data_IF_310399746520
#
_entry.id   IF_310399746520
#
_cell.length_a   1.000
_cell.length_b   1.000
_cell.length_c   1.000
_cell.angle_alpha   90.00
_cell.angle_beta   90.00
_cell.angle_gamma   90.00
#
_symmetry.space_group_name_H-M   'P 1'
#
loop_
_entity.id
_entity.type
_entity.pdbx_description
1 polymer ?
#
# COMPACT_ATOMS: atom_id res chain seq x y z
N UNK A 1 8.26 21.08 -9.21
CA UNK A 1 7.05 20.01 -8.69
C UNK A 1 5.81 20.78 -8.93
N UNK A 2 4.22 20.62 -8.29
CA UNK A 2 2.87 21.09 -8.56
C UNK A 2 2.60 20.80 -7.38
N UNK A 3 1.68 21.65 -6.92
CA UNK A 3 0.79 21.35 -5.91
C UNK A 3 -0.23 20.35 -5.97
N UNK A 4 -0.97 19.36 -5.18
CA UNK A 4 -1.88 18.70 -5.48
C UNK A 4 -2.55 18.34 -4.82
N UNK A 5 -4.24 18.00 -4.44
CA UNK A 5 -4.65 17.64 -3.21
C UNK A 5 -5.42 16.36 -4.02
N UNK A 6 -5.17 15.66 -2.79
CA UNK A 6 -5.78 13.99 -3.18
C UNK A 6 -7.04 13.82 -2.03
N UNK A 7 -7.69 13.28 -2.36
CA UNK A 7 -9.69 12.86 -1.90
C UNK A 7 -9.12 11.65 -2.32
N UNK A 8 -9.37 10.55 -0.90
CA UNK A 8 -9.42 9.45 -0.95
C UNK A 8 -10.92 8.69 -0.03
N UNK A 9 -11.50 7.81 -0.34
CA UNK A 9 -12.82 7.56 0.50
C UNK A 9 -12.42 5.88 0.45
N UNK A 10 -12.22 5.45 1.47
CA UNK A 10 -12.13 4.00 1.41
C UNK A 10 -12.64 3.02 2.72
N UNK A 11 -13.42 2.33 2.04
CA UNK A 11 -14.39 1.24 2.76
C UNK A 11 -13.28 0.13 3.29
N UNK A 12 -13.01 0.32 4.57
CA UNK A 12 -11.93 -0.74 5.41
C UNK A 12 -12.88 -1.48 6.35
N UNK A 13 -12.82 -3.21 6.44
CA UNK A 13 -13.30 -3.22 7.53
C UNK A 13 -12.75 -3.73 8.88
N UNK A 14 -11.11 -3.64 8.41
CA UNK A 14 -9.88 -3.88 8.91
C UNK A 14 -8.85 -3.35 8.44
N UNK A 15 -8.05 -2.85 9.35
CA UNK A 15 -6.37 -2.27 8.50
C UNK A 15 -5.30 -2.77 9.59
N UNK A 16 -4.04 -3.26 9.00
CA UNK A 16 -3.50 -4.02 10.25
C UNK A 16 -2.65 -3.19 10.98
N UNK A 17 -3.06 -1.84 11.04
CA UNK A 17 -2.47 -0.57 11.92
C UNK A 17 -4.01 -0.05 12.72
N UNK A 18 -4.87 -0.39 12.72
CA UNK A 18 -6.45 -0.49 13.78
C UNK A 18 -5.88 -1.34 15.06
N UNK A 19 -6.87 -0.89 15.78
CA UNK A 19 -7.00 -1.98 17.09
C UNK A 19 -6.93 -3.38 17.00
N UNK A 20 -6.51 -4.29 17.69
CA UNK A 20 -6.97 -5.72 17.34
C UNK A 20 -8.27 -6.22 17.87
N UNK A 21 -9.04 -5.47 18.57
CA UNK A 21 -10.14 -5.92 18.86
C UNK A 21 -11.51 -6.43 17.56
N UNK A 22 -12.08 -7.83 17.81
CA UNK A 22 -12.79 -7.98 16.98
C UNK A 22 -11.79 -9.09 15.75
N UNK A 23 -11.09 -8.65 15.30
CA UNK A 23 -10.15 -9.09 14.50
C UNK A 23 -8.80 -9.90 14.55
N UNK A 24 -8.65 -10.73 14.07
CA UNK A 24 -7.07 -11.70 14.19
C UNK A 24 -5.96 -10.84 13.92
N UNK A 25 -5.02 -10.39 14.83
CA UNK A 25 -3.98 -9.07 14.64
C UNK A 25 -3.21 -9.64 13.79
N UNK A 26 -2.73 -8.67 13.20
CA UNK A 26 -2.26 -8.88 11.61
C UNK A 26 -2.72 -9.34 10.16
N UNK A 27 -4.26 -9.35 10.78
CA UNK A 27 -5.50 -9.26 9.18
C UNK A 27 -5.61 -7.76 8.92
N UNK A 28 -5.65 -7.48 7.14
CA UNK A 28 -6.46 -6.53 6.32
C UNK A 28 -7.48 -6.90 5.79
N UNK A 29 -8.66 -6.32 5.95
CA UNK A 29 -9.67 -6.29 4.99
C UNK A 29 -9.95 -4.79 4.34
N UNK A 30 -9.94 -4.80 3.09
CA UNK A 30 -10.09 -3.45 2.93
C UNK A 30 -11.05 -3.70 1.08
N UNK A 31 -12.17 -3.26 1.07
CA UNK A 31 -13.02 -2.80 0.11
C UNK A 31 -13.28 -1.90 -0.30
N UNK A 32 -13.16 -1.54 -1.69
CA UNK A 32 -13.57 -0.44 -2.57
C UNK A 32 -12.64 0.63 -1.39
N UNK A 33 -11.44 0.74 -2.02
CA UNK A 33 -10.51 2.31 -1.87
C UNK A 33 -10.33 3.03 -3.42
N UNK A 34 -11.07 4.19 -3.07
CA UNK A 34 -10.39 5.15 -4.76
C UNK A 34 -10.14 5.82 -4.19
N UNK A 35 -9.21 7.00 -4.64
CA UNK A 35 -8.10 8.11 -4.51
C UNK A 35 -7.92 8.66 -5.75
N UNK A 36 -8.48 9.70 -5.83
CA UNK A 36 -8.16 10.76 -6.67
C UNK A 36 -7.26 12.47 -6.70
N UNK A 37 -6.76 12.72 -7.36
CA UNK A 37 -5.82 13.80 -7.37
C UNK A 37 -6.61 14.75 -8.13
N UNK A 38 -6.79 16.34 -7.08
CA UNK A 38 -6.99 17.72 -7.39
C UNK A 38 -5.71 18.17 -8.00
N UNK A 39 -5.10 18.66 -9.25
CA UNK A 39 -4.47 19.19 -9.75
C UNK A 39 -4.74 20.69 -9.73
N UNK A 40 -3.96 21.95 -8.99
CA UNK A 40 -4.20 23.21 -9.01
C UNK A 40 -3.78 23.75 -10.65
N UNK A 41 -4.18 25.26 -10.64
CA UNK A 41 -4.07 25.72 -11.80
C UNK A 41 -2.80 26.01 -12.45
N UNK A 42 -1.67 26.19 -11.46
CA UNK A 42 -0.36 26.68 -11.35
C UNK A 42 0.37 25.11 -11.97
N UNK A 43 0.02 24.13 -11.90
CA UNK A 43 0.03 22.69 -12.38
C UNK A 43 -0.62 22.17 -13.45
N UNK A 44 -1.47 22.87 -14.00
CA UNK A 44 -1.84 22.61 -15.50
C UNK A 44 -1.19 23.66 -15.98
N UNK A 45 -0.77 24.97 -15.94
CA UNK A 45 0.17 25.99 -17.01
C UNK A 45 1.26 25.33 -17.43
N UNK A 46 1.73 24.11 -16.63
CA UNK A 46 3.15 23.94 -16.77
C UNK A 46 3.15 22.54 -17.50
N UNK A 47 1.44 21.88 -17.54
CA UNK A 47 1.34 20.50 -18.16
C UNK A 47 -0.29 21.03 -18.78
N UNK A 48 -0.45 21.00 -19.91
CA UNK A 48 -1.85 21.47 -20.84
C UNK A 48 -2.20 20.44 -20.38
N UNK A 49 -2.16 18.90 -20.84
CA UNK A 49 -2.50 17.90 -21.28
C UNK A 49 -2.82 17.58 -20.02
N UNK A 50 -3.15 18.24 -18.90
CA UNK A 50 -3.34 17.48 -16.87
C UNK A 50 -4.59 17.72 -17.03
N UNK A 51 -5.34 16.48 -17.05
CA UNK A 51 -6.99 16.85 -16.03
C UNK A 51 -6.98 17.26 -14.62
N UNK A 52 -7.98 18.32 -14.81
CA UNK A 52 -8.53 18.61 -13.49
C UNK A 52 -8.37 17.29 -11.63
N UNK A 53 -8.77 17.06 -12.98
CA UNK A 53 -9.34 15.43 -11.80
C UNK A 53 -8.42 14.22 -12.42
N UNK A 54 -7.56 13.29 -11.65
CA UNK A 54 -7.09 12.19 -11.89
C UNK A 54 -7.62 11.37 -11.08
N UNK A 55 -8.30 9.92 -11.47
CA UNK A 55 -8.27 8.64 -11.21
C UNK A 55 -6.14 8.22 -10.28
N UNK A 56 -5.96 7.80 -9.13
CA UNK A 56 -4.47 7.77 -8.61
C UNK A 56 -4.94 5.87 -8.29
N UNK A 57 -5.92 6.07 -7.96
CA UNK A 57 -6.13 4.76 -7.63
C UNK A 57 -7.42 4.06 -7.32
N UNK A 58 -7.68 2.88 -7.57
CA UNK A 58 -8.84 2.18 -7.03
C UNK A 58 -8.86 0.66 -7.05
N UNK A 59 -8.82 0.23 -5.76
CA UNK A 59 -8.56 -1.14 -5.06
C UNK A 59 -9.92 -1.67 -4.35
N UNK A 60 -10.25 -2.69 -5.84
CA UNK A 60 -11.29 -3.56 -5.25
C UNK A 60 -11.77 -4.26 -3.99
N UNK A 61 -10.43 -4.76 -3.47
CA UNK A 61 -10.54 -5.59 -2.67
C UNK A 61 -8.64 -5.79 -2.45
N UNK A 62 -8.03 -5.70 -1.11
CA UNK A 62 -6.83 -5.91 -0.21
C UNK A 62 -7.08 -6.62 0.84
N UNK A 63 -6.55 -8.10 1.49
CA UNK A 63 -6.60 -8.97 2.01
C UNK A 63 -5.27 -9.35 2.30
N UNK A 64 -5.21 -9.41 3.75
CA UNK A 64 -3.83 -9.79 4.43
C UNK A 64 -3.88 -10.47 5.32
N UNK A 65 -3.46 -11.76 5.53
CA UNK A 65 -3.05 -12.27 7.29
C UNK A 65 -1.87 -12.35 7.61
N UNK A 66 -0.58 -11.71 8.07
CA UNK A 66 0.75 -11.67 8.66
C UNK A 66 0.47 -12.61 10.13
N UNK A 67 -0.04 -13.50 10.10
CA UNK A 67 0.03 -14.17 11.42
C UNK A 67 1.28 -15.16 11.90
N UNK A 68 1.81 -14.20 13.18
CA UNK A 68 3.02 -15.26 13.26
C UNK A 68 2.80 -16.19 13.57
N UNK A 69 4.48 -16.87 12.88
CA UNK A 69 4.81 -18.50 13.66
C UNK A 69 4.71 -18.75 15.11
N UNK A 70 4.36 -19.59 15.15
CA UNK A 70 3.92 -20.09 17.19
C UNK A 70 4.61 -21.89 16.63
N UNK A 71 5.54 -22.19 17.40
CA UNK A 71 5.65 -23.86 17.58
C UNK A 71 4.49 -24.61 18.55
N UNK A 72 3.95 -25.44 17.79
CA UNK A 72 4.23 -26.25 16.45
C UNK A 72 3.73 -25.92 15.16
N UNK A 73 2.74 -24.50 15.73
CA UNK A 73 2.25 -24.09 13.92
C UNK A 73 2.46 -23.31 13.38
N UNK A 74 3.17 -23.35 12.13
CA UNK A 74 4.07 -22.47 10.91
C UNK A 74 2.65 -21.97 10.14
N UNK A 75 1.66 -20.82 10.68
CA UNK A 75 1.05 -20.03 9.49
C UNK A 75 1.40 -19.33 8.41
N UNK A 76 0.92 -19.36 7.72
CA UNK A 76 1.60 -19.14 6.24
C UNK A 76 1.26 -17.76 6.50
N UNK A 77 1.59 -16.82 6.27
CA UNK A 77 1.58 -15.19 5.90
C UNK A 77 1.42 -15.33 4.43
N UNK A 78 0.13 -14.65 4.30
CA UNK A 78 -0.26 -14.20 2.57
C UNK A 78 -0.67 -12.88 2.62
N UNK A 79 -1.02 -12.30 1.28
CA UNK A 79 -1.60 -11.24 1.18
C UNK A 79 -2.30 -11.01 -0.71
N UNK A 80 -3.43 -10.82 -1.19
CA UNK A 80 -4.00 -10.60 -2.63
C UNK A 80 -4.54 -9.24 -2.38
N UNK A 81 -4.67 -8.44 -3.88
CA UNK A 81 -4.64 -7.31 -4.30
C UNK A 81 -5.25 -7.28 -5.29
N UNK A 82 -6.38 -6.92 -5.57
CA UNK A 82 -6.87 -6.34 -7.24
C UNK A 82 -7.40 -4.80 -7.28
N UNK A 83 -6.87 -4.23 -7.91
CA UNK A 83 -7.66 -2.90 -8.31
C UNK A 83 -7.11 -2.63 -9.54
N UNK A 84 -6.75 -1.27 -9.60
CA UNK A 84 -6.24 -0.06 -10.91
C UNK A 84 -5.63 0.91 -10.09
N UNK A 85 -3.76 1.06 -10.56
CA UNK A 85 -3.59 2.05 -10.33
C UNK A 85 -3.30 2.96 -10.88
N UNK A 86 -2.39 4.15 -10.89
CA UNK A 86 -1.13 5.20 -11.69
C UNK A 86 0.07 4.79 -11.73
N UNK A 87 0.35 4.04 -12.89
CA UNK A 87 1.68 4.10 -12.43
C UNK A 87 2.77 5.45 -13.65
N UNK A 88 3.94 5.26 -12.76
CA UNK A 88 4.35 6.57 -13.36
C UNK A 88 6.02 5.68 -13.45
N UNK A 89 6.68 5.44 -14.31
CA UNK A 89 7.94 4.80 -15.22
C UNK A 89 8.08 5.20 -16.06
N UNK A 90 9.35 4.65 -16.68
CA UNK A 90 10.30 4.66 -18.13
C UNK A 90 8.72 3.85 -19.25
N UNK A 91 8.09 3.29 -18.67
CA UNK A 91 7.24 2.31 -19.59
C UNK A 91 6.14 3.28 -20.02
N UNK A 92 5.92 4.40 -18.91
CA UNK A 92 4.74 4.84 -19.23
C UNK A 92 4.33 6.00 -17.98
N UNK A 93 4.28 6.83 -18.27
CA UNK A 93 4.65 8.16 -17.68
C UNK A 93 3.26 8.72 -16.88
N UNK A 94 2.09 7.91 -17.25
CA UNK A 94 0.66 8.31 -16.42
C UNK A 94 -0.35 7.18 -16.78
N UNK A 95 0.15 5.71 -17.40
CA UNK A 95 -1.02 4.96 -17.39
C UNK A 95 -1.88 4.64 -15.91
N UNK A 96 -3.22 4.82 -16.14
CA UNK A 96 -3.88 3.90 -15.31
C UNK A 96 -4.33 2.35 -15.71
N UNK A 97 -3.77 1.64 -14.47
CA UNK A 97 -3.49 0.24 -15.17
C UNK A 97 -3.84 -0.46 -13.91
N UNK A 98 -4.72 -1.98 -14.25
CA UNK A 98 -5.67 -2.85 -13.37
C UNK A 98 -4.23 -3.63 -13.03
N UNK A 99 -4.18 -3.57 -11.73
CA UNK A 99 -3.21 -4.85 -11.32
C UNK A 99 -3.75 -6.36 -10.48
N UNK A 100 -2.86 -7.11 -10.04
CA UNK A 100 -3.23 -8.19 -9.17
C UNK A 100 -2.00 -8.73 -8.54
N UNK A 101 -2.20 -7.75 -7.32
CA UNK A 101 -0.92 -8.61 -6.47
C UNK A 101 -1.30 -9.60 -5.97
N UNK A 102 -0.20 -10.88 -5.44
CA UNK A 102 -0.56 -11.83 -4.46
C UNK A 102 1.16 -12.00 -3.45
N UNK A 103 0.81 -12.18 -2.94
CA UNK A 103 2.46 -12.97 -1.92
C UNK A 103 1.95 -13.44 -1.17
N UNK A 104 3.39 -14.38 -0.18
CA UNK A 104 3.20 -15.23 0.49
C UNK A 104 4.58 -15.92 1.50
N UNK A 105 4.74 -16.01 2.59
CA UNK A 105 5.63 -16.01 3.50
C UNK A 105 5.61 -16.02 4.91
N UNK A 106 6.34 -15.75 5.80
CA UNK A 106 5.82 -16.06 7.53
C UNK A 106 6.55 -14.63 7.97
N UNK A 107 5.71 -14.77 9.18
CA UNK A 107 5.97 -13.62 10.59
C UNK A 107 6.19 -13.82 11.42
N UNK A 108 7.06 -12.81 12.44
CA UNK A 108 7.51 -13.88 13.33
C UNK A 108 7.30 -12.69 14.00
N UNK A 109 6.67 -13.16 15.30
CA UNK A 109 5.88 -12.39 16.51
C UNK A 109 7.30 -12.27 17.93
N UNK A 110 7.03 -11.26 18.08
CA UNK A 110 8.24 -10.56 19.15
C UNK A 110 7.41 -9.66 20.51
N UNK A 111 7.75 -9.89 21.56
CA UNK A 111 7.48 -9.32 22.78
C UNK A 111 5.94 -9.89 23.24
N UNK A 112 5.32 -9.51 24.16
CA UNK A 112 4.14 -9.71 24.60
C UNK A 112 2.95 -9.49 23.68
N UNK A 113 1.89 -10.45 23.49
CA UNK A 113 1.20 -10.44 22.50
C UNK A 113 1.51 -10.28 21.39
N UNK A 114 2.40 -10.73 20.66
CA UNK A 114 3.11 -10.36 18.93
C UNK A 114 3.48 -8.66 18.83
N UNK A 115 3.53 -7.29 19.88
CA UNK A 115 3.49 -6.29 19.91
C UNK A 115 4.39 -5.88 18.85
N UNK A 116 5.39 -6.65 18.32
CA UNK A 116 6.16 -6.32 16.98
C UNK A 116 6.52 -7.30 16.31
N UNK A 117 6.39 -7.46 14.88
CA UNK A 117 5.60 -8.57 14.08
C UNK A 117 6.85 -8.08 12.67
N UNK A 118 7.91 -9.41 12.47
CA UNK A 118 8.59 -8.70 11.46
C UNK A 118 8.21 -9.74 10.61
N UNK A 119 8.18 -9.29 9.26
CA UNK A 119 7.38 -10.53 7.59
C UNK A 119 8.06 -10.47 6.55
N UNK A 120 8.98 -11.04 5.94
CA UNK A 120 8.93 -11.37 4.67
C UNK A 120 7.98 -12.18 3.65
N UNK A 121 7.83 -11.72 2.77
CA UNK A 121 7.20 -12.65 1.92
C UNK A 121 8.05 -12.51 0.25
N UNK A 122 7.56 -13.65 -0.08
CA UNK A 122 7.63 -13.51 -2.17
C UNK A 122 6.20 -13.00 -2.63
N UNK A 123 6.42 -11.83 -3.50
CA UNK A 123 5.38 -11.06 -3.87
C UNK A 123 5.22 -11.48 -5.23
N UNK A 124 4.13 -11.74 -5.87
CA UNK A 124 4.29 -11.78 -7.49
C UNK A 124 2.94 -10.48 -8.16
N UNK A 125 3.22 -9.54 -8.91
CA UNK A 125 2.11 -8.99 -8.96
C UNK A 125 2.05 -8.84 -11.05
N UNK A 126 0.61 -8.91 -11.24
CA UNK A 126 0.31 -8.07 -12.78
C UNK A 126 -0.83 -7.25 -12.96
N UNK A 127 0.44 -6.51 -14.00
CA UNK A 127 -0.52 -5.02 -14.56
C UNK A 127 -0.64 -4.99 -16.12
N UNK A 128 -1.47 -4.63 -16.22
CA UNK A 128 -2.29 -4.26 -17.57
C UNK A 128 -3.11 -3.30 -17.96
N UNK A 129 -2.38 -2.19 -18.61
CA UNK A 129 -3.37 -1.29 -19.55
C UNK A 129 -2.84 -1.38 -21.18
N UNK A 130 -3.69 -0.88 -21.86
CA UNK A 130 -2.66 -0.79 -23.63
C UNK A 130 -2.00 0.34 -23.42
N UNK A 131 -1.73 1.47 -22.41
CA UNK A 131 -0.80 2.30 -23.03
C UNK A 131 0.22 2.22 -22.54
N UNK A 132 0.55 0.65 -22.18
CA UNK A 132 1.87 0.55 -21.73
C UNK A 132 3.01 0.47 -23.18
N UNK A 133 4.34 0.97 -22.97
CA UNK A 133 5.09 0.92 -24.39
C UNK A 133 5.79 -0.20 -24.61
N UNK A 134 5.39 -1.15 -25.70
CA UNK A 134 6.17 -2.58 -25.91
C UNK A 134 4.66 -3.30 -25.60
N UNK A 135 4.60 -4.15 -24.15
CA UNK A 135 3.70 -4.90 -24.31
C UNK A 135 2.17 -4.40 -23.53
N UNK A 136 1.34 -4.61 -23.48
CA UNK A 136 0.02 -4.58 -23.16
C UNK A 136 0.03 -4.71 -21.37
N UNK A 137 1.10 -5.75 -21.15
CA UNK A 137 1.09 -6.34 -19.86
C UNK A 137 2.17 -6.11 -18.97
N UNK A 138 2.55 -6.63 -18.20
CA UNK A 138 3.47 -6.45 -17.07
C UNK A 138 3.86 -7.50 -16.15
N UNK A 139 5.04 -7.95 -15.69
CA UNK A 139 4.76 -8.97 -15.05
C UNK A 139 6.24 -8.59 -13.66
N UNK A 140 5.42 -8.61 -12.48
CA UNK A 140 6.69 -8.53 -11.41
C UNK A 140 6.88 -9.60 -10.13
N UNK A 141 8.05 -9.86 -9.79
CA UNK A 141 7.80 -10.40 -8.57
C UNK A 141 9.70 -10.35 -7.96
N UNK A 142 9.39 -10.35 -6.71
CA UNK A 142 10.28 -10.26 -5.81
C UNK A 142 9.85 -10.28 -4.55
N UNK A 143 11.05 -10.28 -3.72
CA UNK A 143 11.33 -9.72 -2.04
C UNK A 143 10.43 -8.83 -2.09
N UNK A 144 9.29 -8.88 -0.79
CA UNK A 144 9.36 -8.10 0.50
C UNK A 144 9.22 -8.06 1.62
N UNK A 145 10.05 -7.30 2.61
CA UNK A 145 9.79 -7.60 3.69
C UNK A 145 9.47 -6.28 4.92
N UNK A 146 8.70 -6.05 5.98
CA UNK A 146 8.58 -5.43 6.87
C UNK A 146 8.32 -5.06 8.27
N UNK A 147 7.70 -4.13 8.69
CA UNK A 147 7.65 -4.21 10.66
C UNK A 147 6.88 -3.98 10.94
N UNK A 148 6.05 -3.95 11.94
CA UNK A 148 5.00 -3.82 12.50
C UNK A 148 4.92 -3.49 13.66
N UNK A 149 4.96 -2.67 14.02
CA UNK A 149 5.26 -2.57 15.98
C UNK A 149 3.99 -1.63 16.55
N UNK A 150 3.51 -2.03 17.60
CA UNK A 150 2.57 -1.70 18.73
C UNK A 150 3.02 -1.37 19.95
N UNK A 151 4.36 -0.15 20.25
CA UNK A 151 4.83 -0.31 21.38
C UNK A 151 3.92 0.26 22.78
N UNK A 152 2.75 0.90 22.19
CA UNK A 152 0.81 1.33 23.15
C UNK A 152 0.19 0.71 22.27
N UNK A 153 -0.91 0.71 23.24
CA UNK A 153 -2.16 0.36 22.77
C UNK A 153 -2.68 1.25 21.20
N UNK A 154 -2.32 2.53 21.94
CA UNK A 154 -2.84 3.65 20.60
C UNK A 154 -1.97 3.85 19.29
N UNK A 155 -0.81 3.37 19.94
CA UNK A 155 0.32 3.69 18.51
C UNK A 155 0.97 2.92 18.12
N UNK A 156 0.32 2.47 16.41
CA UNK A 156 1.07 1.64 15.37
C UNK A 156 2.13 2.17 14.58
N UNK A 157 3.18 1.79 14.23
CA UNK A 157 4.23 2.00 13.81
C UNK A 157 4.20 0.47 12.23
N UNK A 158 4.14 0.93 11.27
CA UNK A 158 5.23 0.12 9.85
C UNK A 158 5.64 0.71 9.27
N UNK A 159 6.93 -0.25 8.63
CA UNK A 159 8.02 0.27 7.81
C UNK A 159 7.86 -1.44 6.91
N UNK A 160 8.26 -1.12 5.76
CA UNK A 160 7.98 -2.15 4.76
C UNK A 160 9.24 -1.41 3.41
N UNK A 161 9.70 -1.99 3.21
CA UNK A 161 10.50 -2.37 1.83
C UNK A 161 10.26 -3.95 0.80
N UNK A 162 10.47 -3.73 -0.38
CA UNK A 162 10.33 -4.31 -1.79
C UNK A 162 11.50 -3.87 -3.00
N UNK A 163 11.75 -5.26 -3.00
CA UNK A 163 11.89 -5.20 -4.64
C UNK A 163 11.52 -6.26 -5.35
N UNK A 164 11.51 -5.85 -6.52
CA UNK A 164 10.86 -6.54 -7.92
C UNK A 164 11.68 -6.23 -8.91
N UNK A 165 11.76 -7.52 -9.86
CA UNK A 165 12.32 -7.87 -10.95
C UNK A 165 10.80 -7.53 -11.88
N UNK A 166 10.97 -6.72 -13.19
CA UNK A 166 9.82 -6.73 -14.23
C UNK A 166 10.30 -7.40 -15.49
N UNK A 167 9.05 -8.22 -16.02
CA UNK A 167 9.12 -8.73 -17.18
C UNK A 167 8.13 -7.79 -18.29
N UNK A 168 8.36 -7.91 -19.07
CA UNK A 168 8.15 -6.79 -20.31
C UNK A 168 7.71 -5.80 -20.18
N UNK A 169 9.17 -5.14 -19.54
CA UNK A 169 9.13 -3.20 -19.28
C UNK A 169 10.71 -2.79 -19.44
N UNK A 170 10.31 -1.62 -19.68
CA UNK A 170 11.93 -0.95 -20.23
C UNK A 170 12.74 -0.86 -18.98
N UNK A 171 11.97 -0.81 -17.76
CA UNK A 171 12.44 -0.94 -16.55
C UNK A 171 12.65 -2.20 -16.07
N UNK A 172 13.99 -2.83 -15.96
CA UNK A 172 14.20 -4.75 -15.07
C UNK A 172 13.65 -4.44 -13.72
N UNK A 173 13.82 -3.00 -12.96
CA UNK A 173 13.95 -2.95 -11.37
C UNK A 173 12.57 -2.40 -10.97
N UNK A 174 11.72 -2.73 -10.13
CA UNK A 174 11.33 -1.77 -9.40
C UNK A 174 11.60 -2.06 -7.73
N UNK A 175 11.66 -0.81 -6.92
CA UNK A 175 12.14 -0.80 -5.47
C UNK A 175 11.11 0.16 -5.00
N UNK A 176 10.81 0.06 -3.52
CA UNK A 176 10.37 1.40 -2.45
C UNK A 176 10.52 0.67 -1.02
N UNK A 177 10.06 1.84 -0.86
CA UNK A 177 9.51 1.88 0.52
C UNK A 177 8.22 2.69 1.09
N UNK A 178 7.68 1.83 2.45
CA UNK A 178 6.58 2.49 3.04
C UNK A 178 7.19 2.86 4.22
N UNK A 179 6.84 3.83 5.38
CA UNK A 179 6.80 4.24 6.35
C UNK A 179 5.89 4.87 7.17
N UNK A 180 5.02 4.48 7.98
CA UNK A 180 3.66 5.06 8.26
C UNK A 180 3.63 4.92 9.73
N UNK A 181 3.27 5.37 10.44
CA UNK A 181 2.00 5.74 12.25
C UNK A 181 0.86 6.08 12.28
N UNK A 182 0.21 5.09 12.87
CA UNK A 182 -1.49 5.61 13.26
C UNK A 182 -1.81 5.65 14.42
N UNK A 183 -1.93 6.93 15.27
CA UNK A 183 -2.22 7.27 16.34
C UNK A 183 -3.67 7.24 16.87
N UNK A 184 -4.03 6.71 17.55
CA UNK A 184 -5.53 6.62 18.02
C UNK A 184 -5.77 7.72 19.05
N UNK A 185 -6.51 8.79 18.97
CA UNK A 185 -6.68 10.21 19.72
C UNK A 185 -7.94 9.96 20.75
N UNK A 186 -7.17 9.14 21.79
CA UNK A 186 -8.04 8.93 23.36
C UNK A 186 -8.81 8.36 23.30
N UNK A 187 -9.90 8.13 23.60
CA UNK A 187 -11.21 7.06 23.44
C UNK A 187 -12.13 7.09 21.91
N UNK A 188 -11.53 8.82 21.50
CA UNK A 188 -12.43 8.73 20.24
C UNK A 188 -12.08 7.79 19.36
N UNK A 189 -13.71 7.81 18.20
CA UNK A 189 -13.38 7.20 17.05
C UNK A 189 -12.69 7.86 15.55
N UNK A 190 -11.56 8.27 16.30
CA UNK A 190 -10.29 8.87 15.21
C UNK A 190 -9.16 8.77 15.93
N UNK A 191 -8.45 8.80 14.30
CA UNK A 191 -6.77 8.57 14.33
C UNK A 191 -6.35 8.99 13.58
N UNK A 192 -4.85 9.60 13.87
CA UNK A 192 -4.11 10.51 13.17
C UNK A 192 -3.37 9.51 12.63
N UNK A 193 -3.22 9.36 10.99
CA UNK A 193 -2.08 8.22 10.16
C UNK A 193 -1.11 9.62 9.34
N UNK A 194 0.10 9.06 9.22
CA UNK A 194 1.23 9.97 8.74
C UNK A 194 1.86 8.74 8.23
N UNK A 195 2.27 8.62 6.43
CA UNK A 195 2.94 8.03 6.05
C UNK A 195 3.90 8.73 5.31
N UNK A 196 4.95 7.86 4.55
CA UNK A 196 5.60 8.50 3.92
C UNK A 196 6.15 7.28 2.90
N UNK A 197 6.43 7.43 1.92
CA UNK A 197 6.75 6.15 0.76
C UNK A 197 7.47 6.95 -0.48
N UNK A 198 8.40 5.81 -0.48
CA UNK A 198 9.06 6.04 -2.16
C UNK A 198 9.02 4.91 -3.21
N UNK A 199 8.52 5.06 -4.19
CA UNK A 199 8.24 4.12 -5.26
C UNK A 199 9.48 4.63 -6.42
N UNK A 200 10.39 3.88 -6.30
CA UNK A 200 11.62 4.69 -7.89
C UNK A 200 12.36 5.81 -7.23
N UNK A 201 11.88 6.52 -8.10
CA UNK A 201 12.12 7.90 -7.98
C UNK A 201 10.92 8.89 -7.09
N UNK A 202 9.67 8.25 -6.76
CA UNK A 202 8.96 9.22 -6.72
C UNK A 202 9.10 9.18 -4.91
N UNK A 203 8.91 10.08 -4.29
CA UNK A 203 8.53 10.45 -2.54
C UNK A 203 7.52 10.94 -2.53
N UNK A 204 6.61 10.42 -1.61
CA UNK A 204 5.32 10.69 -1.44
C UNK A 204 5.33 11.04 -0.12
N UNK A 205 4.35 11.76 0.36
CA UNK A 205 4.30 12.27 1.97
C UNK A 205 2.85 12.63 1.94
N UNK A 206 2.01 11.78 3.53
CA UNK A 206 0.44 12.05 3.44
C UNK A 206 0.16 12.02 4.79
N UNK A 207 -0.55 12.65 5.46
CA UNK A 207 -1.64 12.97 6.29
C UNK A 207 -2.45 12.18 6.78
N UNK A 208 -3.31 12.04 6.80
CA UNK A 208 -5.12 11.74 6.70
C UNK A 208 -6.05 11.72 8.70
N UNK A 209 -6.52 12.17 8.85
CA UNK A 209 -7.38 12.45 9.96
C UNK A 209 -8.30 10.99 9.63
N UNK A 210 -8.53 9.79 9.89
CA UNK A 210 -9.80 8.81 10.10
C UNK A 210 -10.65 8.96 11.16
N UNK A 211 -11.42 8.63 10.59
CA UNK A 211 -13.04 8.45 11.79
C UNK A 211 -13.19 6.81 11.90
N UNK A 212 -13.91 6.11 12.50
CA UNK A 212 -14.40 5.05 12.74
C UNK A 212 -15.82 4.71 13.13
N UNK A 213 -16.65 4.35 12.11
CA UNK A 213 -18.12 4.02 12.79
C UNK A 213 -18.75 2.94 12.84
#
# INVERSE_FOLDING_TARGET
GGAFTEVGLRFAIHDMLDPPEGYPAGSQIEFLHGRIRLNTDEYQKRAPFRRIVEAEELTLFRVASYAPVRFPRYPFSWRAELGATRIKDQGCSRCFAAHLEVGGGYTLGLGKQDQLRIYGLMEGAWAATPAFTGAPVRLEAGPKAGVLWRPFSRLALRAEAYGRGLLFSHQHWAYGWLAGSRWQIGRLPYALDISGARANRELTAQGALMAYF
#
